data_IF_833437131874
#
_entry.id   IF_833437131874
#
_cell.length_a   1.000
_cell.length_b   1.000
_cell.length_c   1.000
_cell.angle_alpha   90.00
_cell.angle_beta   90.00
_cell.angle_gamma   90.00
#
_symmetry.space_group_name_H-M   'P 1'
#
loop_
_entity.id
_entity.type
_entity.pdbx_description
1 polymer ?
#
# COMPACT_ATOMS: atom_id res chain seq x y z
N UNK A 1 0.35 -13.10 -16.21
CA UNK A 1 0.22 -11.65 -15.62
C UNK A 1 -0.74 -11.24 -15.09
N UNK A 2 -1.99 -11.54 -15.28
CA UNK A 2 -3.67 -10.70 -14.60
C UNK A 2 -3.24 -10.69 -12.42
N UNK A 3 -2.51 -11.91 -12.19
CA UNK A 3 -1.75 -12.02 -10.95
C UNK A 3 -0.85 -10.95 -10.59
N UNK A 4 0.10 -11.31 -11.19
CA UNK A 4 1.35 -10.21 -10.93
C UNK A 4 0.79 -8.97 -11.05
N UNK A 5 -0.05 -8.48 -12.27
CA UNK A 5 -0.59 -6.99 -12.28
C UNK A 5 -1.11 -6.48 -10.43
N UNK A 6 -2.43 -7.59 -10.59
CA UNK A 6 -3.18 -7.84 -8.98
C UNK A 6 -2.32 -7.36 -7.75
N UNK A 7 -1.51 -8.28 -7.59
CA UNK A 7 -0.81 -8.20 -6.45
C UNK A 7 -0.20 -7.25 -6.37
N UNK A 8 1.30 -6.70 -7.39
CA UNK A 8 1.65 -4.85 -7.15
C UNK A 8 0.59 -4.53 -7.44
N UNK A 9 -0.79 -3.78 -7.70
CA UNK A 9 -1.52 -3.11 -7.74
C UNK A 9 -2.09 -2.97 -6.27
N UNK A 10 -2.33 -4.27 -5.57
CA UNK A 10 -2.67 -3.64 -4.80
C UNK A 10 -2.00 -3.52 -3.48
N UNK A 11 -0.66 -3.60 -3.58
CA UNK A 11 0.72 -3.22 -2.85
C UNK A 11 0.60 -1.48 -2.92
N UNK A 12 0.58 -1.20 -4.10
CA UNK A 12 0.74 0.18 -4.64
C UNK A 12 -0.46 0.99 -3.98
N UNK A 13 -1.54 0.19 -3.81
CA UNK A 13 -2.95 0.85 -2.98
C UNK A 13 -2.83 1.41 -1.55
N UNK A 14 -2.32 -0.10 -1.12
CA UNK A 14 -1.90 -0.04 0.26
C UNK A 14 -0.95 1.12 0.33
N UNK A 15 0.06 0.64 -0.30
CA UNK A 15 1.50 1.71 0.31
C UNK A 15 1.17 3.30 -0.13
N UNK A 16 0.00 3.57 -1.44
CA UNK A 16 -0.25 4.99 -1.16
C UNK A 16 -1.52 4.96 -0.22
N UNK A 17 -2.19 4.73 0.55
CA UNK A 17 -3.09 4.67 1.37
C UNK A 17 -2.12 5.61 2.70
N UNK A 18 -1.46 4.84 3.06
CA UNK A 18 -0.52 4.64 3.91
C UNK A 18 0.16 6.23 4.08
N UNK A 19 0.69 6.07 2.74
CA UNK A 19 1.46 7.61 2.66
C UNK A 19 0.83 8.66 2.77
N UNK A 20 -0.67 8.61 2.37
CA UNK A 20 -1.90 9.85 2.29
C UNK A 20 -2.06 10.33 3.77
N UNK A 21 -2.35 8.67 4.32
CA UNK A 21 -2.90 8.99 5.97
C UNK A 21 -1.70 9.36 7.06
N UNK A 22 -0.49 9.09 6.23
CA UNK A 22 0.54 9.80 7.21
C UNK A 22 0.75 11.07 7.20
N UNK A 23 0.93 11.67 5.78
CA UNK A 23 1.08 12.59 5.15
C UNK A 23 0.15 13.74 6.23
N UNK A 24 -1.35 13.39 6.01
CA UNK A 24 -2.16 14.37 6.50
C UNK A 24 -2.46 13.85 8.44
N UNK A 25 -1.55 12.85 8.89
CA UNK A 25 -1.89 13.22 10.14
C UNK A 25 -0.25 13.98 10.16
N UNK A 26 0.58 14.23 9.61
CA UNK A 26 1.66 15.25 9.82
C UNK A 26 1.17 16.56 9.64
N UNK A 27 0.24 16.59 8.50
CA UNK A 27 -0.30 18.19 8.18
C UNK A 27 -1.04 18.91 9.23
N UNK A 28 -2.07 17.78 10.16
CA UNK A 28 -2.72 18.11 11.18
C UNK A 28 -2.02 18.40 12.89
N UNK A 29 -0.68 18.27 12.50
CA UNK A 29 0.38 17.92 13.95
C UNK A 29 -0.12 17.34 14.43
N UNK A 30 -0.29 16.09 14.23
CA UNK A 30 -0.51 14.96 15.05
C UNK A 30 1.33 14.06 14.47
N UNK A 31 2.06 14.60 14.57
CA UNK A 31 3.37 14.37 14.63
C UNK A 31 4.24 13.35 15.41
N UNK A 32 3.44 12.17 15.45
CA UNK A 32 4.17 10.72 16.11
C UNK A 32 5.02 10.04 15.49
N UNK A 33 5.98 8.59 16.26
CA UNK A 33 6.19 7.86 15.53
C UNK A 33 5.65 7.46 14.20
N UNK A 34 4.32 7.07 14.85
CA UNK A 34 3.28 5.69 13.77
C UNK A 34 3.44 7.01 12.69
N UNK A 35 3.02 7.58 12.80
CA UNK A 35 2.63 8.97 11.24
C UNK A 35 4.04 9.12 10.12
N UNK A 36 4.76 9.24 10.66
CA UNK A 36 6.30 8.79 10.16
C UNK A 36 6.46 7.80 9.44
N UNK A 37 6.12 6.59 10.24
CA UNK A 37 6.65 5.13 9.61
C UNK A 37 5.85 4.83 8.75
N UNK A 38 4.58 5.12 8.58
CA UNK A 38 3.34 5.17 7.66
C UNK A 38 3.61 5.75 6.34
N UNK A 39 4.07 6.98 6.23
CA UNK A 39 4.85 8.07 5.31
C UNK A 39 5.66 7.09 4.69
N UNK A 40 6.83 6.57 5.13
CA UNK A 40 8.38 6.13 4.86
C UNK A 40 7.81 4.53 4.46
N UNK A 41 6.54 3.86 5.51
CA UNK A 41 6.11 2.28 4.89
C UNK A 41 5.42 2.91 3.63
N UNK A 42 4.86 3.56 3.95
CA UNK A 42 3.82 3.80 2.46
C UNK A 42 4.34 4.23 1.38
N UNK A 43 5.48 5.13 1.01
CA UNK A 43 6.45 5.24 -0.25
C UNK A 43 6.80 4.03 -0.44
N UNK A 44 7.60 3.31 0.33
CA UNK A 44 8.65 2.41 0.52
C UNK A 44 7.87 1.11 -0.65
N UNK A 45 6.39 1.23 0.31
CA UNK A 45 5.95 0.10 -0.50
C UNK A 45 5.86 0.09 -1.82
N UNK A 46 5.71 1.49 -2.04
CA UNK A 46 5.09 1.71 -3.63
C UNK A 46 6.11 2.00 -4.55
N UNK A 47 7.24 2.40 -4.16
CA UNK A 47 8.95 2.80 -4.42
C UNK A 47 9.19 0.82 -4.87
N UNK A 48 9.29 -0.02 -3.67
CA UNK A 48 9.09 -1.41 -3.85
C UNK A 48 8.54 -2.24 -5.21
N UNK A 49 7.27 -1.90 -5.09
CA UNK A 49 6.30 -2.60 -6.22
C UNK A 49 6.97 -2.12 -7.52
N UNK A 50 7.14 -0.74 -8.01
CA UNK A 50 7.41 0.09 -9.13
C UNK A 50 9.03 -0.76 -9.27
N UNK A 51 9.98 -0.60 -8.30
CA UNK A 51 11.29 -1.27 -8.43
C UNK A 51 11.33 -2.66 -8.83
N UNK A 52 10.58 -3.36 -8.53
CA UNK A 52 10.36 -5.13 -9.08
C UNK A 52 9.79 -5.19 -10.09
N UNK A 53 8.56 -4.29 -10.77
CA UNK A 53 8.00 -4.34 -12.16
C UNK A 53 9.09 -3.15 -12.91
N UNK A 54 9.60 -2.53 -12.73
CA UNK A 54 10.79 -2.00 -13.59
C UNK A 54 12.28 -2.79 -13.96
N UNK A 55 12.90 -3.43 -12.77
CA UNK A 55 14.29 -4.12 -12.96
C UNK A 55 14.22 -5.50 -12.78
N UNK A 56 12.85 -6.20 -12.41
CA UNK A 56 13.10 -7.56 -12.47
C UNK A 56 12.90 -8.51 -14.21
N UNK A 57 13.73 -9.14 -14.25
CA UNK A 57 13.81 -9.95 -15.24
C UNK A 57 11.87 -10.85 -15.75
N UNK A 58 11.96 -11.09 -14.22
CA UNK A 58 10.38 -12.18 -13.98
C UNK A 58 9.91 -11.57 -12.77
N UNK A 59 8.79 -10.65 -12.85
CA UNK A 59 8.65 -10.04 -11.48
C UNK A 59 7.47 -11.50 -11.11
N UNK A 60 6.82 -12.48 -11.63
CA UNK A 60 6.11 -13.15 -11.07
C UNK A 60 6.74 -14.55 -10.06
N UNK A 61 7.77 -14.19 -10.39
CA UNK A 61 8.85 -15.02 -9.34
C UNK A 61 8.44 -15.13 -7.94
N UNK A 62 8.25 -13.39 -7.68
CA UNK A 62 8.57 -12.77 -6.40
C UNK A 62 6.88 -12.87 -5.81
N UNK A 63 6.05 -12.75 -6.78
CA UNK A 63 4.34 -12.83 -6.58
C UNK A 63 4.23 -14.32 -5.83
N UNK A 64 3.80 -14.65 -4.42
CA UNK A 64 2.99 -15.48 -3.31
C UNK A 64 2.25 -16.61 -4.16
N UNK A 65 1.81 -17.24 -3.57
CA UNK A 65 1.00 -18.49 -4.23
C UNK A 65 -0.36 -17.76 -4.08
N UNK A 66 -1.42 -18.33 -5.04
CA UNK A 66 -2.77 -17.39 -5.42
C UNK A 66 -3.80 -17.15 -4.49
N UNK A 67 -4.05 -17.99 -3.48
CA UNK A 67 -4.19 -17.51 -2.02
C UNK A 67 -3.75 -16.16 -1.03
N UNK A 68 -2.73 -16.31 -1.21
CA UNK A 68 -2.00 -14.88 -0.71
C UNK A 68 -2.21 -13.31 -1.31
N UNK A 69 -1.70 -13.99 -2.67
CA UNK A 69 -2.46 -12.97 -3.54
C UNK A 69 -4.32 -12.23 -3.38
N UNK A 70 -4.71 -13.26 -3.57
CA UNK A 70 -6.56 -12.80 -3.13
C UNK A 70 -6.04 -12.08 -1.44
N UNK A 71 -5.70 -13.01 -0.38
CA UNK A 71 -5.62 -12.23 0.63
C UNK A 71 -5.12 -10.94 0.62
N UNK A 72 -4.09 -10.65 0.16
CA UNK A 72 -3.53 -9.47 0.08
C UNK A 72 -4.37 -8.11 -1.22
N UNK A 73 -5.17 -8.93 -1.70
CA UNK A 73 -6.19 -7.58 -2.64
C UNK A 73 -7.03 -7.48 -1.58
N UNK A 74 -7.89 -8.48 -0.93
CA UNK A 74 -8.92 -8.49 -0.04
C UNK A 74 -8.59 -7.33 1.21
N UNK A 75 -7.26 -7.82 1.98
CA UNK A 75 -6.99 -7.25 2.95
C UNK A 75 -6.40 -5.00 2.29
N UNK A 76 -6.35 -5.14 1.17
CA UNK A 76 -5.99 -3.37 -0.15
C UNK A 76 -7.45 -3.22 -0.02
N UNK A 77 -8.18 -3.71 -0.10
CA UNK A 77 -9.97 -3.94 -0.29
C UNK A 77 -10.58 -2.95 1.08
N UNK A 78 -10.66 -4.14 2.07
CA UNK A 78 -10.84 -3.46 3.61
C UNK A 78 -9.64 -2.36 4.25
N UNK A 79 -8.63 -2.46 4.07
CA UNK A 79 -8.13 -1.27 4.08
C UNK A 79 -8.68 0.33 3.89
N UNK A 80 -8.91 0.11 2.66
CA UNK A 80 -9.40 1.52 1.42
C UNK A 80 -10.70 1.91 1.55
N UNK A 81 -11.46 0.61 2.18
CA UNK A 81 -13.02 1.14 2.78
C UNK A 81 -12.70 1.39 4.28
N UNK A 82 -11.55 1.10 5.24
CA UNK A 82 -11.21 1.71 6.76
C UNK A 82 -11.26 3.36 6.43
N UNK A 83 -10.20 3.51 5.20
CA UNK A 83 -9.76 4.72 4.76
C UNK A 83 -10.55 5.56 4.68
N UNK A 84 -12.25 4.97 4.04
CA UNK A 84 -12.95 5.70 3.39
C UNK A 84 -14.14 5.88 4.32
N UNK A 85 -14.09 5.14 5.52
CA UNK A 85 -15.45 5.18 6.09
C UNK A 85 -15.11 5.87 7.83
N UNK A 86 -13.84 5.66 8.23
CA UNK A 86 -13.09 5.64 9.49
C UNK A 86 -12.23 6.84 9.22
N UNK A 87 -11.63 7.24 8.31
CA UNK A 87 -10.04 8.40 8.18
C UNK A 87 -10.52 9.36 9.28
N UNK A 88 -9.83 10.21 9.57
CA UNK A 88 -9.66 11.36 10.37
C UNK A 88 -9.44 12.50 9.22
N UNK A 89 -9.12 12.23 7.98
CA UNK A 89 -8.48 13.08 7.14
C UNK A 89 -10.24 13.72 6.03
N UNK A 90 -11.57 13.28 6.42
CA UNK A 90 -12.78 13.35 5.63
C UNK A 90 -13.66 13.97 7.32
N UNK A 91 -13.15 14.03 8.24
CA UNK A 91 -13.90 14.21 9.22
C UNK A 91 -13.16 16.38 9.80
#
# INVERSE_FOLDING_TARGET
MFKVVLYYASIVVAGGLFAVLGIANLNARVVDPGSVMMVLGGIGLIAFAGYRLATADDPARHVPTDGWVWAIVVAAVLFSAWTVLFSPVSA
#
